data_IF_071115389008
#
_entry.id   IF_071115389008
#
_cell.length_a   1.000
_cell.length_b   1.000
_cell.length_c   1.000
_cell.angle_alpha   90.00
_cell.angle_beta   90.00
_cell.angle_gamma   90.00
#
_symmetry.space_group_name_H-M   'P 1'
#
loop_
_entity.id
_entity.type
_entity.pdbx_description
1 polymer ?
#
# COMPACT_ATOMS: atom_id res chain seq x y z
N UNK A 1 -9.19 -21.92 2.90
CA UNK A 1 -8.74 -21.22 2.14
C UNK A 1 -7.36 -20.96 1.98
N UNK A 2 -7.07 -20.76 0.23
CA UNK A 2 -6.29 -20.76 0.21
C UNK A 2 -5.73 -20.24 -0.85
N UNK A 3 -6.57 -18.77 -1.05
CA UNK A 3 -6.43 -17.54 -2.13
C UNK A 3 -5.38 -16.54 -1.38
N UNK A 4 -4.46 -16.49 -2.77
CA UNK A 4 -3.96 -15.00 -2.42
C UNK A 4 -4.22 -13.99 -1.75
N UNK A 5 -3.67 -12.96 -0.57
CA UNK A 5 -4.24 -11.93 -0.35
C UNK A 5 -3.73 -10.42 -0.74
N UNK A 6 -4.57 -9.95 -0.55
CA UNK A 6 -4.01 -8.11 -1.48
C UNK A 6 -4.48 -7.55 -0.38
N UNK A 7 -3.63 -7.01 0.15
CA UNK A 7 -3.58 -5.76 1.32
C UNK A 7 -3.73 -4.06 0.59
N UNK A 8 -4.32 -3.57 1.27
CA UNK A 8 -5.14 -2.16 -0.11
C UNK A 8 -5.33 -1.49 1.11
N UNK A 9 -3.70 -0.48 1.00
CA UNK A 9 -3.64 1.15 2.09
C UNK A 9 -4.88 1.73 1.35
N UNK A 10 -5.33 3.14 2.72
CA UNK A 10 -6.57 3.36 2.54
C UNK A 10 -6.16 4.90 1.42
N UNK A 11 -5.54 6.08 2.00
CA UNK A 11 -5.63 7.33 1.92
C UNK A 11 -4.31 7.18 0.82
N UNK A 12 -4.64 8.05 0.11
CA UNK A 12 -3.50 8.23 -0.81
C UNK A 12 -3.35 6.88 -2.51
N UNK A 13 -4.16 5.98 -1.73
CA UNK A 13 -3.96 4.24 -2.48
C UNK A 13 -5.35 4.69 -2.97
N UNK A 14 -6.36 4.35 -2.29
CA UNK A 14 -7.83 4.37 -2.60
C UNK A 14 -8.28 5.66 -3.05
N UNK A 15 -8.16 6.76 -2.60
CA UNK A 15 -8.93 7.78 -3.09
C UNK A 15 -8.24 8.71 -1.96
N UNK A 16 -8.56 10.33 -1.77
CA UNK A 16 -8.59 11.33 -1.21
C UNK A 16 -9.79 11.74 -0.38
N UNK A 17 -9.85 11.52 0.68
CA UNK A 17 -11.10 11.85 1.94
C UNK A 17 -10.36 12.68 2.55
N UNK A 18 -10.73 14.43 2.53
CA UNK A 18 -10.30 15.11 2.74
C UNK A 18 -11.01 15.80 4.46
N UNK A 19 -10.41 15.66 5.13
CA UNK A 19 -11.07 16.34 6.39
C UNK A 19 -11.01 18.11 7.09
N UNK A 20 -11.97 18.04 6.68
CA UNK A 20 -12.57 19.40 6.96
C UNK A 20 -13.83 18.96 8.07
N UNK A 21 -15.15 20.04 8.84
CA UNK A 21 -15.41 19.61 9.50
C UNK A 21 -17.22 19.29 9.09
N UNK A 22 -17.23 19.30 7.82
CA UNK A 22 -18.06 18.10 7.20
C UNK A 22 -17.48 18.35 5.71
N UNK A 23 -17.40 16.48 5.22
CA UNK A 23 -16.97 16.20 4.02
C UNK A 23 -18.15 15.94 3.02
N UNK A 24 -18.21 16.71 2.35
CA UNK A 24 -19.09 17.05 1.07
C UNK A 24 -18.71 16.48 0.04
N UNK A 25 -17.63 15.94 0.24
CA UNK A 25 -16.60 15.11 -1.42
C UNK A 25 -15.62 14.45 -0.92
N UNK A 26 -15.63 13.08 -1.86
CA UNK A 26 -14.76 12.79 -1.59
C UNK A 26 -14.72 12.16 -3.13
N UNK A 27 -12.95 11.72 -3.26
CA UNK A 27 -12.74 11.47 -4.29
C UNK A 27 -11.94 10.12 -4.46
N UNK A 28 -12.33 9.26 -5.40
CA UNK A 28 -11.61 7.92 -5.21
C UNK A 28 -10.89 7.86 -6.47
N UNK A 29 -9.96 6.54 -6.79
CA UNK A 29 -9.34 6.31 -7.46
C UNK A 29 -10.14 5.79 -8.34
N UNK A 30 -10.03 6.19 -10.31
CA UNK A 30 -10.56 5.66 -10.99
C UNK A 30 -10.63 4.29 -11.54
N UNK A 31 -12.12 3.55 -11.82
CA UNK A 31 -12.30 2.02 -11.90
C UNK A 31 -12.28 1.47 -10.84
N UNK A 32 -12.04 1.94 -9.78
CA UNK A 32 -11.89 1.30 -7.68
C UNK A 32 -12.52 -0.14 -7.41
N UNK A 33 -14.38 -0.03 -8.18
CA UNK A 33 -14.79 -0.27 -7.87
C UNK A 33 -14.42 -1.84 -9.09
N UNK A 34 -14.62 -1.82 -10.21
CA UNK A 34 -14.46 -2.31 -10.97
C UNK A 34 -12.94 -3.47 -11.17
N UNK A 35 -12.15 -2.43 -10.57
CA UNK A 35 -10.64 -3.38 -10.34
C UNK A 35 -10.52 -4.13 -9.27
N UNK A 36 -10.89 -3.85 -8.04
CA UNK A 36 -11.75 -4.50 -6.98
C UNK A 36 -12.05 -5.67 -6.79
N UNK A 37 -13.07 -5.64 -8.08
CA UNK A 37 -14.23 -6.86 -8.14
C UNK A 37 -12.95 -7.73 -8.90
N UNK A 38 -12.27 -7.11 -10.19
CA UNK A 38 -11.27 -8.31 -10.73
C UNK A 38 -10.20 -8.77 -9.68
N UNK A 39 -10.23 -8.00 -9.37
CA UNK A 39 -9.13 -9.28 -7.91
C UNK A 39 -10.06 -9.83 -7.16
N UNK A 40 -10.62 -9.74 -6.75
CA UNK A 40 -12.17 -10.73 -6.19
C UNK A 40 -12.40 -11.87 -6.38
N UNK A 41 -12.26 -12.10 -7.75
CA UNK A 41 -12.57 -13.72 -7.81
C UNK A 41 -11.09 -14.32 -7.74
N UNK A 42 -9.77 -13.86 -7.60
CA UNK A 42 -8.89 -15.05 -7.21
C UNK A 42 -7.69 -14.47 -6.35
N UNK A 43 -8.45 -13.55 -5.20
CA UNK A 43 -7.61 -12.62 -4.24
C UNK A 43 -8.50 -12.38 -3.03
N UNK A 44 -8.28 -12.72 -1.73
CA UNK A 44 -8.89 -12.41 -0.68
C UNK A 44 -8.21 -10.66 -0.59
N UNK A 45 -9.04 -9.65 -0.56
CA UNK A 45 -8.82 -8.68 -0.35
C UNK A 45 -8.78 -7.85 1.73
N UNK A 46 -8.26 -7.21 1.75
CA UNK A 46 -8.11 -6.43 2.98
C UNK A 46 -7.68 -5.03 2.59
N UNK A 47 -8.44 -4.56 3.24
CA UNK A 47 -8.32 -3.16 3.63
C UNK A 47 -7.22 -2.63 4.86
N UNK A 48 -6.42 -1.51 5.00
CA UNK A 48 -5.36 -1.44 6.21
C UNK A 48 -4.88 -0.04 6.35
N UNK A 49 -5.71 0.90 7.20
CA UNK A 49 -4.94 1.89 7.95
C UNK A 49 -4.31 2.57 9.06
N UNK A 50 -3.76 3.26 8.89
CA UNK A 50 -3.51 4.06 10.51
C UNK A 50 -4.69 4.83 11.03
N UNK A 51 -5.76 4.83 10.65
CA UNK A 51 -6.59 5.72 11.15
C UNK A 51 -7.50 4.33 11.74
N UNK A 52 -8.77 5.87 12.65
CA UNK A 52 -9.13 5.08 13.68
C UNK A 52 -9.99 4.17 13.39
N UNK A 53 -10.36 3.24 13.95
CA UNK A 53 -11.77 2.15 13.51
C UNK A 53 -12.69 2.98 13.15
N UNK A 54 -13.70 3.72 13.78
CA UNK A 54 -14.58 5.12 13.24
C UNK A 54 -14.39 5.60 11.83
N UNK A 55 -13.35 5.45 11.67
CA UNK A 55 -13.37 6.61 9.99
C UNK A 55 -12.57 5.59 9.32
N UNK A 56 -12.32 4.29 9.78
CA UNK A 56 -12.09 2.54 8.75
C UNK A 56 -13.60 2.63 8.38
N UNK A 57 -14.46 2.59 9.15
CA UNK A 57 -15.61 1.87 9.17
C UNK A 57 -16.87 2.84 8.27
N UNK A 58 -16.64 4.38 8.40
CA UNK A 58 -17.12 5.08 7.46
C UNK A 58 -16.57 5.37 6.40
N UNK A 59 -15.18 4.96 5.92
CA UNK A 59 -15.16 4.70 4.56
C UNK A 59 -15.01 4.00 4.28
N UNK A 60 -15.18 2.23 4.55
CA UNK A 60 -15.84 1.30 4.45
C UNK A 60 -17.21 1.27 3.92
N UNK A 61 -18.13 1.74 4.81
CA UNK A 61 -19.49 2.13 4.31
C UNK A 61 -19.53 2.75 2.85
N UNK A 62 -18.86 4.14 2.38
CA UNK A 62 -19.00 4.88 1.12
C UNK A 62 -18.21 3.67 0.28
N UNK A 63 -17.65 3.18 0.00
CA UNK A 63 -17.01 2.35 -0.32
C UNK A 63 -18.21 0.60 -0.62
N UNK A 64 -18.99 0.52 0.03
CA UNK A 64 -19.54 -0.73 -0.29
C UNK A 64 -21.01 0.42 -1.17
N UNK A 65 -21.53 1.34 -0.69
CA UNK A 65 -22.06 2.10 -1.45
C UNK A 65 -21.79 2.09 -3.27
N UNK A 66 -20.10 1.96 -3.04
CA UNK A 66 -20.06 2.05 -4.34
C UNK A 66 -19.76 0.44 -4.99
N UNK A 67 -20.14 -0.51 -4.73
CA UNK A 67 -19.89 -1.54 -4.81
C UNK A 67 -18.56 -2.40 -4.54
N UNK A 68 -18.02 -1.45 -3.59
CA UNK A 68 -16.83 -2.08 -3.15
C UNK A 68 -16.52 -3.15 -1.95
N UNK A 69 -15.94 -4.25 -1.87
CA UNK A 69 -16.22 -4.55 -0.84
C UNK A 69 -14.70 -5.54 -0.25
N UNK A 70 -14.53 -5.20 0.96
CA UNK A 70 -13.32 -5.95 1.41
C UNK A 70 -13.81 -7.49 2.42
N UNK A 71 -12.47 -8.44 2.16
CA UNK A 71 -13.13 -9.27 3.18
C UNK A 71 -12.55 -9.04 4.60
N UNK A 72 -11.76 -8.28 4.74
CA UNK A 72 -11.61 -7.72 6.37
C UNK A 72 -11.06 -6.35 5.84
N UNK A 73 -11.52 -5.21 6.99
CA UNK A 73 -10.79 -3.98 7.30
C UNK A 73 -10.03 -3.91 8.65
N UNK A 74 -8.58 -3.14 8.28
CA UNK A 74 -7.85 -3.09 9.55
C UNK A 74 -7.86 -1.89 9.86
N UNK A 75 -7.70 -1.68 11.03
CA UNK A 75 -7.53 0.35 11.80
C UNK A 75 -6.32 0.58 12.60
N UNK A 76 -6.03 0.94 12.21
CA UNK A 76 -4.68 1.62 13.48
C UNK A 76 -4.74 0.61 14.70
N UNK A 77 -5.21 0.52 15.45
CA UNK A 77 -5.35 -0.46 16.91
C UNK A 77 -5.30 -1.70 16.56
N UNK A 78 -5.64 -2.39 15.01
CA UNK A 78 -5.42 -3.86 14.59
C UNK A 78 -3.93 -3.99 14.09
N UNK A 79 -3.32 -2.89 13.44
CA UNK A 79 -1.88 -2.92 12.66
C UNK A 79 -0.85 -2.42 13.72
N UNK A 80 -1.00 -0.85 14.34
CA UNK A 80 -0.23 -0.60 14.56
C UNK A 80 0.59 -1.19 15.26
N UNK A 81 2.20 -1.24 15.16
CA UNK A 81 3.36 -1.74 16.51
C UNK A 81 3.10 -0.49 17.70
N UNK A 82 3.48 -1.46 18.55
CA UNK A 82 3.91 -0.87 20.14
C UNK A 82 4.77 -0.92 20.29
N UNK A 83 5.20 0.24 20.49
CA UNK A 83 6.65 0.27 20.64
C UNK A 83 6.94 2.13 21.58
N UNK A 84 7.86 2.45 22.10
CA UNK A 84 8.25 3.64 22.98
C UNK A 84 8.79 4.84 21.95
N UNK A 85 9.22 4.02 20.59
CA UNK A 85 9.67 4.90 19.60
C UNK A 85 8.74 6.18 19.07
N UNK A 86 8.79 7.30 18.77
CA UNK A 86 7.51 8.03 18.21
C UNK A 86 7.16 7.73 16.62
N UNK A 87 8.31 6.70 16.08
CA UNK A 87 7.98 5.93 15.01
C UNK A 87 6.97 5.08 15.09
N UNK A 88 6.75 4.53 15.94
CA UNK A 88 6.28 2.85 15.89
C UNK A 88 4.40 2.91 15.62
N UNK A 89 4.11 4.29 15.89
CA UNK A 89 2.96 4.44 15.18
C UNK A 89 2.53 4.67 13.37
N UNK A 90 4.10 4.62 13.07
CA UNK A 90 4.29 5.09 11.39
C UNK A 90 4.29 3.48 10.78
N UNK A 91 4.16 2.44 11.35
CA UNK A 91 4.40 0.90 10.87
C UNK A 91 2.94 0.17 11.15
N UNK A 92 2.51 -0.35 10.16
CA UNK A 92 1.54 -1.19 10.19
C UNK A 92 1.90 -2.84 10.51
N UNK A 93 1.06 -3.56 11.13
CA UNK A 93 1.63 -5.27 11.05
C UNK A 93 0.94 -6.50 10.13
N UNK A 94 1.20 -6.59 9.14
CA UNK A 94 0.55 -7.13 8.01
C UNK A 94 0.51 -8.68 8.56
N UNK A 95 1.03 -8.88 9.74
CA UNK A 95 0.95 -10.49 9.71
C UNK A 95 -0.02 -10.94 10.85
N UNK A 96 -0.85 -9.94 11.24
CA UNK A 96 -2.24 -9.64 11.98
C UNK A 96 -3.24 -9.98 10.88
N UNK A 97 -2.94 -9.65 9.80
CA UNK A 97 -4.06 -9.69 8.72
C UNK A 97 -3.67 -11.40 7.83
N UNK A 98 -2.51 -11.67 7.88
CA UNK A 98 -2.14 -12.87 7.17
C UNK A 98 -2.57 -13.65 7.93
N UNK A 99 -2.76 -13.73 9.11
CA UNK A 99 -3.11 -14.69 10.69
C UNK A 99 -4.69 -14.42 10.77
N UNK A 100 -5.27 -13.33 10.13
CA UNK A 100 -6.49 -13.28 10.39
C UNK A 100 -7.24 -14.15 8.74
N UNK A 101 -6.83 -13.91 7.73
CA UNK A 101 -6.97 -14.32 6.58
C UNK A 101 -6.30 -16.29 6.45
N UNK A 102 -5.87 -16.35 7.54
CA UNK A 102 -4.79 -18.32 7.06
C UNK A 102 -4.22 -17.96 6.22
N UNK A 103 -3.54 -16.94 5.72
CA UNK A 103 -2.08 -17.03 4.78
C UNK A 103 -1.16 -17.28 5.73
N UNK A 104 -0.51 -19.06 5.60
CA UNK A 104 0.62 -19.20 5.88
C UNK A 104 2.28 -18.61 5.57
N UNK A 105 1.99 -18.54 4.26
CA UNK A 105 2.92 -18.21 3.45
C UNK A 105 3.27 -16.57 3.11
N UNK A 106 3.98 -15.62 3.64
CA UNK A 106 3.96 -14.61 3.02
C UNK A 106 4.44 -14.03 1.44
N UNK A 107 4.79 -14.90 0.78
CA UNK A 107 4.69 -15.07 -0.70
C UNK A 107 3.90 -14.52 -1.41
N UNK A 108 2.68 -15.25 -1.03
CA UNK A 108 1.49 -14.93 -1.45
C UNK A 108 0.22 -14.21 -0.60
N UNK A 109 1.24 -12.73 -0.17
CA UNK A 109 0.60 -11.32 -0.24
C UNK A 109 1.52 -10.91 -0.65
N UNK A 110 1.09 -9.46 -1.80
CA UNK A 110 1.45 -8.30 -1.85
C UNK A 110 0.59 -7.29 -1.02
N UNK A 111 0.89 -6.41 -0.81
CA UNK A 111 0.63 -4.54 -0.39
C UNK A 111 0.51 -3.83 -1.15
N UNK A 112 -0.49 -3.30 -1.68
CA UNK A 112 -0.76 -1.97 -2.71
C UNK A 112 -0.62 -0.53 -1.90
N UNK A 113 0.00 0.18 -1.98
CA UNK A 113 0.25 1.55 -0.82
C UNK A 113 0.63 2.54 -2.62
N UNK A 114 0.50 4.19 -1.74
CA UNK A 114 0.93 4.87 -2.60
C UNK A 114 2.42 5.52 -2.30
N UNK A 115 2.90 6.61 -2.83
CA UNK A 115 4.29 6.85 -3.19
C UNK A 115 4.22 8.30 -2.13
N UNK A 116 5.20 8.29 -1.20
CA UNK A 116 4.74 9.07 -0.09
C UNK A 116 6.00 10.08 0.30
N UNK A 117 7.24 10.62 -0.27
CA UNK A 117 8.16 11.11 -0.15
C UNK A 117 7.89 12.60 -0.98
N UNK A 118 6.98 12.83 -0.74
CA UNK A 118 6.38 14.05 -1.52
C UNK A 118 6.38 15.60 -0.43
N UNK A 119 6.51 15.06 0.94
CA UNK A 119 6.35 16.06 1.92
C UNK A 119 7.19 17.12 1.61
N UNK A 120 7.84 17.08 1.11
CA UNK A 120 8.98 18.28 0.51
C UNK A 120 8.63 18.47 -1.31
N UNK A 121 7.91 17.91 -2.02
CA UNK A 121 7.35 18.03 -3.78
C UNK A 121 5.98 18.64 -3.92
N UNK A 122 5.62 19.60 -3.65
CA UNK A 122 3.76 19.07 -3.89
C UNK A 122 3.48 18.91 -5.40
N UNK A 123 3.99 18.88 -6.31
CA UNK A 123 3.81 18.84 -7.89
C UNK A 123 4.75 18.14 -8.61
N UNK A 124 4.85 16.47 -8.33
CA UNK A 124 5.10 15.31 -9.38
C UNK A 124 3.86 15.35 -10.15
N UNK A 125 4.49 15.75 -11.54
CA UNK A 125 3.69 15.43 -12.19
C UNK A 125 3.66 14.05 -13.24
N UNK A 126 3.05 13.52 -13.88
CA UNK A 126 2.75 12.22 -14.18
C UNK A 126 3.80 11.87 -14.98
N UNK A 127 4.45 12.78 -15.40
CA UNK A 127 5.79 12.33 -16.35
C UNK A 127 6.87 12.37 -15.26
N UNK A 128 7.30 13.16 -14.45
CA UNK A 128 8.14 13.14 -13.41
C UNK A 128 8.76 11.56 -12.84
N UNK A 129 6.71 11.14 -12.28
CA UNK A 129 6.59 9.69 -11.79
C UNK A 129 7.40 8.79 -12.64
N UNK A 130 6.44 9.14 -14.13
CA UNK A 130 7.23 8.12 -15.26
C UNK A 130 8.76 8.00 -15.42
N UNK A 131 9.30 9.53 -15.21
CA UNK A 131 11.06 9.50 -15.76
C UNK A 131 11.36 9.06 -14.66
N UNK A 132 11.32 9.11 -13.64
CA UNK A 132 12.07 9.07 -12.53
C UNK A 132 12.46 7.59 -12.41
N UNK A 133 13.59 7.57 -12.24
CA UNK A 133 14.75 6.04 -11.63
C UNK A 133 14.74 5.52 -10.34
N UNK A 134 13.97 5.05 -9.80
CA UNK A 134 13.47 5.08 -8.45
C UNK A 134 14.81 3.88 -7.96
N UNK A 135 15.13 3.63 -8.48
CA UNK A 135 16.88 2.62 -7.93
C UNK A 135 17.78 3.99 -7.74
N UNK A 136 17.40 4.74 -8.21
CA UNK A 136 19.35 6.13 -8.46
C UNK A 136 18.07 6.52 -6.94
N UNK A 137 16.97 6.94 -6.69
CA UNK A 137 16.47 7.81 -5.38
C UNK A 137 15.24 6.71 -5.10
N UNK A 138 16.01 5.67 -3.96
CA UNK A 138 15.28 4.72 -3.12
C UNK A 138 14.27 5.45 -2.25
N UNK A 139 15.17 6.32 -1.42
CA UNK A 139 14.37 7.10 -0.02
C UNK A 139 13.12 7.66 -0.86
N UNK A 140 13.22 8.02 -1.79
CA UNK A 140 11.45 8.33 -2.11
C UNK A 140 10.47 7.32 -1.97
N UNK A 141 11.11 5.99 -2.11
CA UNK A 141 10.24 5.10 -1.29
C UNK A 141 10.09 4.61 -0.38
N UNK A 142 10.92 4.85 0.61
CA UNK A 142 11.67 4.56 1.77
C UNK A 142 11.40 5.85 2.99
N UNK A 143 10.67 7.07 2.68
CA UNK A 143 10.64 8.17 3.39
C UNK A 143 9.48 7.81 4.64
N UNK A 144 9.95 8.41 6.16
CA UNK A 144 9.47 7.84 7.13
C UNK A 144 7.88 8.00 7.37
N UNK A 145 6.94 7.87 6.78
CA UNK A 145 5.66 7.87 7.01
C UNK A 145 4.27 6.97 6.57
N UNK A 146 4.35 5.75 5.52
CA UNK A 146 3.20 5.06 5.12
C UNK A 146 3.92 4.13 4.04
N UNK A 147 5.11 3.56 3.86
CA UNK A 147 5.67 2.35 2.94
C UNK A 147 6.50 1.51 3.76
N UNK A 148 7.58 2.90 4.72
CA UNK A 148 7.76 1.91 6.04
C UNK A 148 7.03 1.38 6.63
N UNK A 149 5.34 1.15 6.09
CA UNK A 149 4.22 0.19 6.46
C UNK A 149 4.86 -1.15 7.57
N UNK A 150 5.71 -1.75 7.06
CA UNK A 150 5.84 -3.08 7.47
C UNK A 150 7.58 -3.52 7.91
N UNK A 151 8.13 -3.57 8.92
CA UNK A 151 9.30 -4.19 8.88
C UNK A 151 9.18 -5.65 9.11
N UNK A 152 8.64 -6.61 9.36
CA UNK A 152 8.49 -7.93 10.05
C UNK A 152 8.57 -8.81 8.50
N UNK A 153 8.24 -8.31 7.44
CA UNK A 153 8.27 -10.07 6.26
C UNK A 153 8.85 -9.05 4.88
N UNK A 154 9.79 -9.75 4.72
CA UNK A 154 10.57 -9.34 3.43
C UNK A 154 10.12 -9.86 2.29
N UNK A 155 9.61 -11.32 2.99
CA UNK A 155 8.99 -12.05 1.51
C UNK A 155 7.68 -11.71 0.85
N UNK A 156 7.55 -10.23 1.03
CA UNK A 156 6.35 -9.74 1.05
C UNK A 156 6.40 -8.56 -0.10
N UNK A 157 5.95 -8.68 -1.31
CA UNK A 157 5.82 -7.83 -2.38
C UNK A 157 5.35 -6.53 -2.20
N UNK A 158 5.87 -5.29 -2.52
CA UNK A 158 4.98 -4.11 -2.59
C UNK A 158 5.04 -3.71 -4.14
N UNK A 159 3.27 -3.10 -4.06
CA UNK A 159 3.07 -2.56 -5.44
C UNK A 159 2.77 -0.93 -4.82
N UNK A 160 3.98 -0.14 -5.47
CA UNK A 160 3.35 1.36 -5.35
C UNK A 160 2.93 1.92 -6.13
N UNK A 161 1.64 2.19 -5.86
CA UNK A 161 1.01 3.57 -7.09
C UNK A 161 1.03 4.85 -6.68
N UNK A 162 1.04 6.12 -7.98
CA UNK A 162 1.08 7.74 -7.19
C UNK A 162 -0.03 7.69 -6.22
N UNK A 163 -0.13 8.45 -5.82
CA UNK A 163 -0.93 8.92 -4.72
C UNK A 163 -2.19 9.86 -5.99
N UNK A 164 -3.49 9.72 -5.24
CA UNK A 164 -4.44 10.41 -5.76
C UNK A 164 -4.55 12.08 -6.13
N UNK A 165 -3.23 12.28 -6.41
CA UNK A 165 -3.46 14.07 -7.10
C UNK A 165 -2.00 14.20 -7.68
N UNK A 166 -2.13 13.54 -9.35
CA UNK A 166 -0.91 14.09 -9.93
C UNK A 166 -1.48 14.84 -11.18
N UNK A 167 -1.01 16.38 -11.03
CA UNK A 167 -1.73 16.96 -12.24
C UNK A 167 -1.23 17.06 -13.64
N UNK A 168 -2.15 16.67 -14.74
CA UNK A 168 -1.71 16.52 -15.68
C UNK A 168 -1.05 18.04 -16.28
N UNK A 169 -1.06 18.03 -17.90
CA UNK A 169 -0.08 18.59 -18.27
C UNK A 169 -1.22 20.41 -18.19
N UNK A 170 -2.08 20.06 -17.99
CA UNK A 170 -3.30 21.14 -17.83
C UNK A 170 -3.42 21.65 -16.59
N UNK A 171 -2.97 20.99 -15.31
CA UNK A 171 -2.79 21.27 -13.90
C UNK A 171 -4.20 20.33 -13.61
N UNK A 172 -4.59 19.69 -13.94
CA UNK A 172 -6.13 18.55 -13.48
C UNK A 172 -5.50 17.85 -13.09
N UNK A 173 -5.97 17.14 -11.50
CA UNK A 173 -5.60 16.34 -11.18
C UNK A 173 -6.02 14.99 -11.42
N UNK A 174 -4.79 14.12 -11.81
CA UNK A 174 -5.08 12.34 -12.09
C UNK A 174 -4.66 11.67 -10.91
N UNK A 175 -5.41 10.42 -11.39
CA UNK A 175 -4.55 9.10 -10.67
C UNK A 175 -4.58 7.91 -11.71
N UNK A 176 -3.90 7.39 -11.05
CA UNK A 176 -3.61 5.59 -12.17
C UNK A 176 -4.67 4.81 -11.57
N UNK A 177 -5.51 4.40 -12.71
CA UNK A 177 -6.56 3.20 -12.47
C UNK A 177 -6.48 2.31 -11.75
N UNK A 178 -7.26 1.75 -11.13
CA UNK A 178 -7.62 0.50 -9.97
C UNK A 178 -7.43 -0.78 -11.25
N UNK A 179 -7.96 -0.45 -12.56
CA UNK A 179 -7.55 -1.72 -13.20
C UNK A 179 -6.61 -1.58 -13.24
N UNK A 180 -5.47 -0.74 -13.81
CA UNK A 180 -4.16 -1.15 -13.95
C UNK A 180 -3.64 -1.92 -13.09
N UNK A 181 -3.98 -1.35 -11.40
CA UNK A 181 -3.59 -2.23 -10.65
C UNK A 181 -3.75 -3.35 -10.64
N UNK A 182 -4.94 -3.73 -10.80
CA UNK A 182 -5.48 -5.62 -10.59
C UNK A 182 -4.69 -6.35 -12.16
N UNK A 183 -4.70 -5.65 -13.15
CA UNK A 183 -4.25 -6.19 -14.29
C UNK A 183 -2.58 -6.43 -14.06
N UNK A 184 -1.30 -5.88 -12.98
CA UNK A 184 -0.50 -5.88 -12.47
C UNK A 184 -0.49 -7.44 -11.35
N UNK A 185 -1.29 -7.13 -10.60
CA UNK A 185 -1.20 -8.19 -9.88
C UNK A 185 -1.61 -9.58 -10.18
N UNK A 186 -2.61 -9.52 -11.35
CA UNK A 186 -3.05 -10.41 -12.12
C UNK A 186 -1.84 -11.40 -12.57
N UNK A 187 -0.97 -10.44 -13.38
CA UNK A 187 0.28 -10.55 -14.24
C UNK A 187 1.12 -11.30 -13.24
N UNK A 188 1.30 -10.87 -12.51
CA UNK A 188 2.28 -11.03 -11.24
C UNK A 188 2.27 -13.07 -10.60
N UNK A 189 0.48 -12.84 -9.99
CA UNK A 189 -0.16 -14.12 -10.09
C UNK A 189 0.16 -15.13 -11.09
N UNK A 190 -0.33 -14.96 -12.24
CA UNK A 190 -0.09 -16.13 -13.61
C UNK A 190 1.21 -16.66 -13.72
N UNK A 191 2.26 -15.65 -13.49
CA UNK A 191 3.66 -15.44 -13.60
C UNK A 191 4.21 -16.45 -12.84
N UNK A 192 3.94 -16.34 -11.36
CA UNK A 192 4.01 -16.78 -10.18
C UNK A 192 3.17 -18.16 -9.48
N UNK A 193 2.51 -18.37 -10.71
CA UNK A 193 1.71 -19.69 -10.18
C UNK A 193 1.21 -19.41 -8.65
N UNK A 194 0.40 -18.23 -8.41
CA UNK A 194 0.34 -17.92 -7.50
C UNK A 194 0.92 -17.57 -6.44
N UNK A 195 2.34 -17.27 -6.36
CA UNK A 195 2.98 -16.56 -5.67
C UNK A 195 3.29 -15.16 -6.05
N UNK A 196 3.58 -14.23 -5.38
CA UNK A 196 3.64 -12.71 -5.73
C UNK A 196 5.49 -12.63 -5.84
N UNK A 197 5.96 -13.06 -4.87
CA UNK A 197 7.73 -13.09 -4.84
C UNK A 197 7.89 -14.03 -6.18
N UNK A 198 7.42 -15.05 -6.80
CA UNK A 198 7.76 -15.50 -7.74
C UNK A 198 7.41 -15.22 -8.93
N UNK A 199 6.01 -14.63 -9.09
CA UNK A 199 6.39 -13.53 -9.98
C UNK A 199 6.69 -12.13 -9.70
N UNK A 200 7.11 -11.69 -8.94
CA UNK A 200 7.92 -10.49 -9.22
C UNK A 200 9.20 -10.92 -9.52
N UNK A 201 10.05 -12.46 -9.26
CA UNK A 201 11.42 -12.63 -9.66
C UNK A 201 11.27 -12.90 -11.13
N UNK A 202 10.30 -13.34 -11.73
CA UNK A 202 9.71 -13.98 -13.16
C UNK A 202 9.61 -12.61 -13.62
N UNK A 203 9.01 -11.39 -13.72
CA UNK A 203 8.59 -10.10 -13.84
C UNK A 203 10.23 -9.30 -13.41
N UNK A 204 11.01 -9.36 -12.70
CA UNK A 204 12.61 -9.25 -12.45
C UNK A 204 13.45 -9.32 -14.16
N UNK A 205 12.93 -10.67 -14.09
CA UNK A 205 14.02 -10.97 -15.62
C UNK A 205 12.76 -10.94 -16.99
N UNK A 206 12.13 -10.45 -17.46
CA UNK A 206 11.36 -9.96 -18.41
C UNK A 206 10.91 -8.80 -18.71
N UNK A 207 10.96 -7.51 -17.16
CA UNK A 207 10.84 -6.32 -17.86
C UNK A 207 11.68 -5.96 -17.44
N UNK A 208 11.32 -4.16 -17.56
CA UNK A 208 12.93 -3.12 -17.81
C UNK A 208 13.10 -2.85 -16.42
N UNK A 209 14.65 -2.90 -15.73
CA UNK A 209 14.73 -2.34 -14.46
C UNK A 209 13.92 -1.63 -13.91
N UNK A 210 14.13 0.09 -14.91
CA UNK A 210 13.51 0.93 -14.46
C UNK A 210 11.92 1.05 -13.44
N UNK A 211 11.55 -0.06 -13.36
CA UNK A 211 10.16 -0.48 -12.48
C UNK A 211 10.54 -0.93 -10.50
N UNK A 212 11.20 -1.52 -10.76
CA UNK A 212 11.55 -2.09 -9.52
C UNK A 212 12.87 -1.27 -8.54
N UNK A 213 12.49 -1.31 -7.24
CA UNK A 213 13.01 -1.01 -5.93
C UNK A 213 13.45 -2.08 -5.32
N UNK A 214 15.06 -2.29 -4.72
CA UNK A 214 15.06 -3.13 -3.46
C UNK A 214 15.55 -2.38 -2.69
N UNK A 215 15.00 -2.23 -1.28
CA UNK A 215 15.75 -1.18 -0.49
C UNK A 215 15.85 -1.61 0.92
N UNK A 216 17.00 -1.54 1.58
CA UNK A 216 17.41 -1.77 2.80
C UNK A 216 17.51 -1.01 3.84
N UNK A 217 17.13 0.51 3.22
CA UNK A 217 17.45 1.57 4.38
C UNK A 217 16.23 1.73 5.21
N UNK A 218 15.17 0.97 5.14
CA UNK A 218 14.19 0.94 5.90
C UNK A 218 14.56 -0.54 7.15
N UNK A 219 14.97 -1.32 6.44
CA UNK A 219 15.70 -2.81 7.80
C UNK A 219 16.85 -1.67 8.38
N UNK A 220 17.72 -1.15 8.12
CA UNK A 220 18.99 -0.30 8.95
C UNK A 220 18.01 0.66 9.69
N UNK A 221 17.23 1.64 9.35
CA UNK A 221 16.99 2.27 10.06
C UNK A 221 16.05 1.73 11.59
N UNK A 222 15.15 1.10 11.21
CA UNK A 222 14.70 0.18 12.79
C UNK A 222 15.47 -0.50 13.24
N UNK A 223 16.53 -1.39 12.52
CA UNK A 223 17.70 -2.26 12.86
C UNK A 223 18.57 -1.55 13.99
N UNK A 224 18.65 0.01 13.83
CA UNK A 224 18.76 0.91 14.79
C UNK A 224 18.28 1.08 16.06
N UNK A 225 16.91 1.11 15.67
CA UNK A 225 15.90 1.59 17.11
C UNK A 225 16.27 0.59 18.16
N UNK A 226 16.59 -0.70 17.71
CA UNK A 226 16.46 -2.13 18.20
C UNK A 226 17.88 -2.04 18.89
N UNK A 227 18.96 -1.58 18.27
CA UNK A 227 19.96 -1.10 18.88
C UNK A 227 20.30 -0.33 19.96
N UNK A 228 19.09 0.83 19.65
CA UNK A 228 19.37 1.28 20.59
C UNK A 228 18.61 1.32 22.28
N UNK A 229 18.32 -0.09 22.21
CA UNK A 229 16.69 -0.51 23.13
C UNK A 229 15.79 -0.09 23.55
N UNK A 230 15.37 0.19 22.56
CA UNK A 230 14.02 0.25 22.28
C UNK A 230 13.23 -1.14 21.79
N UNK A 231 12.77 -1.99 22.45
CA UNK A 231 12.36 -3.16 21.81
C UNK A 231 10.83 -2.64 21.12
N UNK A 232 10.60 -3.66 19.69
CA UNK A 232 9.26 -3.23 19.02
C UNK A 232 8.48 -4.18 19.56
N UNK A 233 7.04 -3.88 19.56
CA UNK A 233 6.19 -5.25 19.83
C UNK A 233 4.89 -5.22 18.83
N UNK A 234 4.42 -6.30 18.41
CA UNK A 234 3.18 -6.43 17.68
C UNK A 234 1.89 -6.07 18.35
N UNK A 235 0.68 -5.56 17.63
CA UNK A 235 -0.49 -5.68 18.96
C UNK A 235 -1.00 -6.26 19.72
N UNK A 236 -0.62 -7.88 19.55
CA UNK A 236 -0.45 -8.85 20.49
C UNK A 236 0.79 -8.81 21.57
N UNK A 237 1.38 -7.82 21.38
CA UNK A 237 2.97 -7.60 22.51
C UNK A 237 3.44 -8.68 22.37
N UNK A 238 3.89 -9.58 21.01
CA UNK A 238 5.09 -10.17 20.90
C UNK A 238 6.63 -9.49 20.47
N UNK A 239 7.48 -9.74 21.15
CA UNK A 239 8.74 -8.97 21.03
C UNK A 239 9.22 -9.77 19.37
N UNK A 240 9.38 -8.43 18.43
CA UNK A 240 10.03 -8.41 16.70
C UNK A 240 11.03 -8.28 16.62
N UNK A 241 11.96 -8.55 18.03
CA UNK A 241 13.60 -8.40 18.01
C UNK A 241 14.21 -9.30 16.46
N UNK A 242 13.81 -10.52 16.74
CA UNK A 242 14.45 -11.01 16.12
C UNK A 242 14.19 -10.84 14.25
N UNK A 243 12.88 -10.72 14.16
CA UNK A 243 12.52 -10.63 12.71
C UNK A 243 13.47 -9.64 11.86
N UNK A 244 13.85 -8.42 12.26
CA UNK A 244 14.70 -7.40 11.91
C UNK A 244 15.62 -7.62 11.98
N UNK A 245 16.62 -8.26 12.46
CA UNK A 245 18.19 -8.91 12.04
C UNK A 245 18.37 -9.40 10.65
N UNK A 246 17.47 -9.88 10.58
CA UNK A 246 18.11 -10.49 9.17
C UNK A 246 17.77 -10.34 7.38
N UNK A 247 18.46 -9.45 7.09
CA UNK A 247 19.62 -9.49 5.51
C UNK A 247 19.12 -8.94 4.53
N UNK A 248 17.85 -9.03 3.95
CA UNK A 248 17.16 -9.25 3.21
C UNK A 248 16.23 -7.79 2.76
N UNK A 249 16.68 -7.13 1.59
CA UNK A 249 16.09 -6.06 1.22
C UNK A 249 14.52 -5.80 1.13
N UNK A 250 13.50 -4.68 1.30
CA UNK A 250 12.63 -5.00 0.77
C UNK A 250 12.04 -4.98 -0.69
N UNK A 251 11.48 -5.39 -1.21
CA UNK A 251 10.65 -6.18 -2.73
C UNK A 251 9.50 -4.73 -3.45
N UNK A 252 9.86 -3.62 -4.10
CA UNK A 252 8.84 -2.91 -4.79
C UNK A 252 9.33 -2.89 -5.93
N UNK A 253 7.69 -3.07 -6.15
CA UNK A 253 7.17 -2.94 -8.15
C UNK A 253 6.33 -1.18 -7.91
N UNK A 254 7.40 -0.36 -8.82
CA UNK A 254 6.52 1.19 -8.80
C UNK A 254 5.97 0.99 -10.10
N UNK A 255 4.34 0.95 -9.94
CA UNK A 255 3.56 0.88 -10.58
C UNK A 255 3.40 2.43 -11.81
N UNK A 256 4.10 2.30 -12.58
CA UNK A 256 4.06 3.92 -13.68
C UNK A 256 2.87 3.96 -14.41
N UNK A 257 2.42 3.01 -14.82
CA UNK A 257 1.17 2.80 -15.38
C UNK A 257 1.42 3.45 -16.98
N UNK A 258 0.78 3.38 -17.91
CA UNK A 258 0.49 3.73 -19.69
C UNK A 258 -0.13 5.04 -19.94
N UNK A 259 0.19 5.41 -20.29
CA UNK A 259 -1.15 6.75 -21.14
C UNK A 259 -2.76 7.11 -21.12
N UNK A 260 -2.66 5.54 -21.48
CA UNK A 260 -4.29 5.30 -21.09
C UNK A 260 -4.70 4.93 -19.64
N UNK A 261 -3.94 4.34 -18.75
CA UNK A 261 -4.08 3.75 -17.58
C UNK A 261 -4.51 5.57 -16.26
N UNK A 262 -4.10 6.54 -16.72
CA UNK A 262 -4.21 7.85 -16.06
C UNK A 262 -5.27 8.73 -16.58
N UNK A 263 -6.69 8.39 -15.21
CA UNK A 263 -7.63 8.98 -15.36
C UNK A 263 -8.00 10.19 -14.16
N UNK A 264 -9.15 10.97 -14.90
CA UNK A 264 -9.65 11.86 -13.94
C UNK A 264 -10.59 11.24 -12.61
N UNK A 265 -10.28 11.54 -11.52
CA UNK A 265 -10.67 11.51 -10.19
C UNK A 265 -12.24 11.02 -10.48
N UNK A 266 -12.58 10.02 -9.55
CA UNK A 266 -14.50 10.00 -9.25
C UNK A 266 -14.62 10.70 -8.22
N UNK A 267 -15.68 11.29 -8.39
CA UNK A 267 -15.79 12.47 -7.76
C UNK A 267 -17.20 11.52 -7.09
N UNK A 268 -17.48 11.36 -6.01
CA UNK A 268 -18.40 10.80 -4.94
C UNK A 268 -19.06 12.15 -3.67
N UNK A 269 -20.42 12.57 -3.61
CA UNK A 269 -20.84 13.54 -2.30
C UNK A 269 -21.14 12.69 -1.78
N UNK A 270 -20.72 12.33 -0.52
CA UNK A 270 -20.90 11.65 0.68
C UNK A 270 -20.47 12.19 2.23
N UNK A 271 -20.91 12.28 3.01
CA UNK A 271 -20.59 12.71 4.88
C UNK A 271 -20.07 11.66 5.35
N UNK A 272 -18.96 12.16 5.48
CA UNK A 272 -17.78 11.46 6.56
C UNK A 272 -18.54 11.56 7.96
N UNK A 273 -19.63 11.26 8.74
CA UNK A 273 -19.57 10.62 10.27
C UNK A 273 -18.67 9.81 10.88
N UNK A 274 -17.55 10.70 11.86
CA UNK A 274 -16.85 10.01 12.92
C UNK A 274 -17.42 10.23 14.08
N UNK A 275 -18.63 9.42 14.39
CA UNK A 275 -18.62 9.44 15.82
C UNK A 275 -17.42 8.98 17.07
#
# INVERSE_FOLDING_TARGET
MNRPLVIIDLDGTTGLYHFAPRIGKVFLRPDLAAGLAELATDCCLALATRAEESYARAVEAILAQRGVRFDGVFSRSQVALVSPSPWAEYFKHFRVIQENFGVADPERVIVVGDLMNLAGNPFFLPRDYRRRRFEEEPDLLCSGMSLTDHPVERRIVYLVVPQVLTPDADGAPRSLSMRAVARTIHTLLDRGSGSFLAGYRVKKILDPPDERVECDLLSQRMGLEIAAGRSVHDPQGRCLDEEFKGGEPHRYIVLKGRRGDWKPLEEVEAELRIE
#
